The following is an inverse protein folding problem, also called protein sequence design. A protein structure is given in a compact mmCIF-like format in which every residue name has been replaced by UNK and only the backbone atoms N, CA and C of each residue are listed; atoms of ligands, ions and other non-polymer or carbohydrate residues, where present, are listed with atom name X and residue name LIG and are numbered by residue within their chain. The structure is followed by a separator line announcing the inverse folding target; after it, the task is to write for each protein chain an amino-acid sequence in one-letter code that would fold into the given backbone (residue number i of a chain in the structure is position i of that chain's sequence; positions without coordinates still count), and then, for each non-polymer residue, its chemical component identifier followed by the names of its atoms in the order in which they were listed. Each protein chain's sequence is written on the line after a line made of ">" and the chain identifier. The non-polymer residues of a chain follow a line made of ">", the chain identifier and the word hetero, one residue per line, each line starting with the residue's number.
data_IF_020335974476
#
_entry.id   IF_020335974476
#
_cell.length_a   1.000
_cell.length_b   1.000
_cell.length_c   1.000
_cell.angle_alpha   90.00
_cell.angle_beta   90.00
_cell.angle_gamma   90.00
#
_symmetry.space_group_name_H-M   'P 1'
#
loop_
_entity.id
_entity.type
_entity.pdbx_description
1 polymer ?
#
# COMPACT_ATOMS: atom_id res chain seq x y z
N UNK A 1 19.97 27.20 32.12
CA UNK A 1 20.28 26.23 31.59
C UNK A 1 18.99 25.17 30.70
N UNK A 2 18.55 25.40 30.18
CA UNK A 2 16.78 24.59 30.05
C UNK A 2 17.38 23.37 29.13
N UNK A 3 17.00 22.20 29.50
CA UNK A 3 16.60 20.80 28.90
C UNK A 3 15.71 20.84 28.32
N UNK A 4 15.84 21.18 26.94
CA UNK A 4 14.21 21.11 25.82
C UNK A 4 14.76 19.49 25.79
N UNK A 5 13.76 18.66 26.49
CA UNK A 5 13.77 17.16 26.20
C UNK A 5 12.92 17.13 24.35
N UNK A 6 13.67 16.67 23.84
CA UNK A 6 13.28 16.62 22.29
C UNK A 6 11.87 15.87 22.25
N UNK A 7 11.03 15.82 21.71
CA UNK A 7 9.97 14.70 21.62
C UNK A 7 9.77 14.65 20.02
N UNK A 8 10.55 13.72 19.93
CA UNK A 8 10.34 13.49 18.03
C UNK A 8 10.79 11.66 18.16
N UNK A 9 10.17 11.09 19.07
CA UNK A 9 10.47 9.25 18.62
C UNK A 9 8.75 9.29 18.03
N UNK A 10 8.03 9.33 17.11
CA UNK A 10 7.23 8.87 16.67
C UNK A 10 7.80 7.32 15.95
N UNK A 11 7.61 6.03 17.03
CA UNK A 11 7.70 5.16 16.65
C UNK A 11 6.76 4.65 15.78
N UNK A 12 8.08 4.67 14.60
CA UNK A 12 7.85 3.84 13.23
C UNK A 12 6.82 2.65 13.13
N UNK A 13 5.56 3.06 13.42
CA UNK A 13 4.15 2.09 13.28
C UNK A 13 3.04 3.23 12.25
N UNK A 14 3.72 3.67 11.48
CA UNK A 14 3.29 4.80 10.05
C UNK A 14 2.06 4.08 9.28
N UNK A 15 0.58 4.59 9.47
CA UNK A 15 -0.20 3.32 9.01
C UNK A 15 0.39 3.89 7.18
N UNK A 16 0.68 4.92 6.99
CA UNK A 16 1.23 5.32 5.58
C UNK A 16 1.60 4.26 5.23
N UNK A 17 2.67 3.57 6.05
CA UNK A 17 3.44 2.72 5.38
C UNK A 17 3.04 1.29 5.02
N UNK A 18 1.76 1.28 5.81
CA UNK A 18 0.77 -0.37 5.83
C UNK A 18 0.38 -0.23 5.09
N UNK A 19 -0.21 1.04 4.18
CA UNK A 19 -1.30 1.63 3.16
C UNK A 19 -0.47 1.09 2.10
N UNK A 20 0.95 1.29 1.41
CA UNK A 20 1.69 1.08 0.67
C UNK A 20 2.27 -0.35 0.70
N UNK A 21 2.41 -1.04 1.46
CA UNK A 21 2.52 -2.29 1.68
C UNK A 21 1.13 -3.46 1.51
N UNK A 22 0.25 -3.22 2.07
CA UNK A 22 -0.72 -3.92 1.43
C UNK A 22 -1.24 -3.77 -0.38
N UNK A 23 -1.47 -2.38 -0.54
CA UNK A 23 -1.22 -1.95 -2.16
C UNK A 23 -0.34 -3.08 -2.78
N UNK A 24 1.03 -3.41 -2.16
CA UNK A 24 2.01 -3.88 -3.17
C UNK A 24 1.73 -5.33 -2.98
N UNK A 25 0.91 -6.12 -1.84
CA UNK A 25 1.15 -7.21 -1.73
C UNK A 25 0.04 -7.85 -1.92
N UNK A 26 -1.12 -6.56 -2.40
CA UNK A 26 -2.51 -7.39 -3.14
C UNK A 26 -2.51 -6.90 -4.54
N UNK A 27 -1.93 -6.53 -5.25
CA UNK A 27 -1.32 -6.50 -6.58
C UNK A 27 -0.88 -7.64 -6.76
N UNK A 28 0.39 -7.77 -5.94
CA UNK A 28 1.41 -9.44 -6.42
C UNK A 28 0.32 -10.13 -6.42
N UNK A 29 -0.48 -10.47 -5.19
CA UNK A 29 -1.53 -11.99 -5.41
C UNK A 29 -2.29 -11.98 -6.27
N UNK A 30 -2.65 -10.19 -6.84
CA UNK A 30 -3.51 -10.66 -7.94
C UNK A 30 -2.74 -10.80 -9.45
N UNK A 31 -1.44 -10.47 -9.62
CA UNK A 31 -0.27 -10.91 -10.40
C UNK A 31 -0.18 -12.69 -10.33
N UNK A 32 0.22 -13.08 -9.33
CA UNK A 32 0.25 -14.41 -9.26
C UNK A 32 -1.14 -15.63 -9.41
N UNK A 33 -2.06 -15.04 -9.09
CA UNK A 33 -3.48 -15.54 -9.49
C UNK A 33 -3.08 -15.70 -10.81
N UNK A 34 -3.14 -15.06 -11.64
CA UNK A 34 -3.02 -14.90 -13.29
C UNK A 34 -1.51 -15.89 -13.68
N UNK A 35 -1.80 -17.52 -13.33
CA UNK A 35 -1.10 -18.25 -13.85
C UNK A 35 -0.82 -19.13 -15.36
N UNK A 36 0.14 -19.03 -15.80
CA UNK A 36 0.39 -19.63 -17.41
C UNK A 36 -0.75 -20.74 -17.15
N UNK A 37 -0.87 -21.89 -16.54
CA UNK A 37 -1.75 -23.50 -16.14
C UNK A 37 -3.55 -22.56 -16.19
N UNK A 38 -3.55 -21.40 -15.64
CA UNK A 38 -5.31 -20.79 -15.91
C UNK A 38 -5.35 -20.32 -17.43
N UNK A 39 -4.62 -19.67 -17.79
CA UNK A 39 -4.55 -19.08 -19.29
C UNK A 39 -4.37 -20.56 -20.78
N UNK A 40 -3.41 -20.84 -20.16
CA UNK A 40 -3.24 -22.14 -20.80
C UNK A 40 -4.37 -23.45 -21.27
N UNK A 41 -5.59 -23.04 -19.97
CA UNK A 41 -7.01 -23.58 -20.28
C UNK A 41 -7.43 -23.00 -20.99
N UNK A 42 -7.42 -21.70 -21.04
CA UNK A 42 -8.56 -20.94 -21.88
C UNK A 42 -8.22 -21.12 -23.19
N UNK A 43 -7.11 -21.03 -23.27
CA UNK A 43 -5.93 -21.05 -24.50
C UNK A 43 -5.58 -22.58 -25.16
N UNK A 44 -6.46 -23.41 -25.43
CA UNK A 44 -5.61 -24.54 -25.62
C UNK A 44 -5.16 -24.99 -26.36
N UNK A 45 -5.58 -24.18 -27.29
CA UNK A 45 -4.94 -24.72 -28.93
C UNK A 45 -2.86 -23.89 -28.78
N UNK A 46 -3.51 -22.71 -28.56
CA UNK A 46 -1.80 -21.89 -28.77
C UNK A 46 -1.08 -22.21 -27.64
N UNK A 47 -1.64 -23.00 -26.26
CA UNK A 47 -0.72 -23.48 -25.56
C UNK A 47 -0.29 -24.81 -25.88
N UNK A 48 -0.87 -25.52 -27.06
CA UNK A 48 -0.07 -26.29 -27.40
C UNK A 48 0.81 -26.39 -28.58
N UNK A 49 0.50 -25.88 -29.79
CA UNK A 49 1.11 -24.90 -30.99
C UNK A 49 2.80 -24.08 -30.80
N UNK A 50 2.11 -23.33 -29.51
CA UNK A 50 3.13 -22.37 -29.42
C UNK A 50 3.11 -21.79 -27.70
N UNK A 51 3.74 -22.60 -27.19
CA UNK A 51 4.00 -22.38 -25.45
C UNK A 51 4.61 -21.31 -24.84
N UNK A 52 5.31 -21.22 -25.64
CA UNK A 52 6.34 -19.53 -25.69
C UNK A 52 5.74 -18.48 -25.83
N UNK A 53 5.04 -17.78 -27.06
CA UNK A 53 4.24 -17.38 -27.27
C UNK A 53 3.30 -16.42 -26.22
N UNK A 54 2.41 -18.10 -25.81
CA UNK A 54 1.79 -17.87 -24.81
C UNK A 54 2.38 -16.79 -23.57
N UNK A 55 3.47 -17.63 -22.88
CA UNK A 55 4.91 -17.29 -21.74
C UNK A 55 5.03 -15.87 -21.85
N UNK A 56 5.29 -15.64 -23.10
CA UNK A 56 5.72 -13.95 -23.74
C UNK A 56 4.23 -13.14 -23.26
N UNK A 57 3.31 -13.33 -24.05
CA UNK A 57 1.87 -12.75 -23.98
C UNK A 57 1.67 -12.54 -22.37
N UNK A 58 1.68 -13.37 -21.30
CA UNK A 58 1.44 -13.49 -20.22
C UNK A 58 2.08 -12.89 -19.41
N UNK A 59 3.58 -12.77 -19.67
CA UNK A 59 4.61 -11.65 -19.21
C UNK A 59 4.40 -10.35 -19.44
N UNK A 60 3.90 -10.12 -20.72
CA UNK A 60 3.83 -8.61 -20.96
C UNK A 60 2.35 -7.78 -20.74
N UNK A 61 1.48 -9.10 -20.26
CA UNK A 61 0.33 -8.85 -19.86
C UNK A 61 0.43 -8.35 -18.32
N UNK A 62 1.19 -9.26 -17.69
CA UNK A 62 1.62 -9.03 -15.93
C UNK A 62 2.37 -8.03 -16.02
N UNK A 63 3.29 -7.52 -16.97
CA UNK A 63 4.29 -6.33 -16.44
C UNK A 63 3.82 -5.09 -16.89
N UNK A 64 2.56 -4.93 -17.56
CA UNK A 64 2.16 -4.03 -18.06
C UNK A 64 0.81 -3.55 -16.99
N UNK A 65 -0.02 -4.93 -16.49
CA UNK A 65 -1.01 -4.54 -15.08
C UNK A 65 -0.17 -4.12 -14.29
N UNK A 66 1.44 -4.59 -13.89
CA UNK A 66 1.95 -4.41 -12.26
C UNK A 66 2.60 -2.57 -12.62
N UNK A 67 2.73 -2.13 -13.47
CA UNK A 67 3.77 -0.94 -13.88
C UNK A 67 2.78 0.28 -13.58
N UNK A 68 1.53 -0.02 -14.95
CA UNK A 68 0.00 0.97 -14.48
C UNK A 68 -0.38 0.70 -13.46
N UNK A 69 -0.60 -0.35 -12.45
CA UNK A 69 -1.27 0.00 -11.48
C UNK A 69 -0.17 0.65 -10.11
N UNK A 70 0.47 0.01 -10.42
CA UNK A 70 1.94 0.74 -9.49
C UNK A 70 2.07 2.50 -9.65
N UNK A 71 1.65 2.89 -10.74
CA UNK A 71 1.63 4.63 -11.39
C UNK A 71 0.59 4.72 -11.08
N UNK A 72 -0.71 4.28 -11.09
CA UNK A 72 -2.31 4.51 -10.96
C UNK A 72 -2.26 4.72 -9.22
N UNK A 73 -1.50 4.10 -8.59
CA UNK A 73 -1.84 3.77 -6.85
C UNK A 73 -1.40 5.27 -6.33
N UNK A 74 0.21 5.18 -7.34
CA UNK A 74 1.22 6.68 -6.53
C UNK A 74 0.46 8.16 -7.20
N UNK A 75 0.19 7.78 -7.62
CA UNK A 75 -1.19 9.61 -8.78
C UNK A 75 -2.02 9.25 -7.51
N UNK A 76 -3.47 8.21 -6.89
CA UNK A 76 -4.42 8.59 -6.23
C UNK A 76 -3.76 8.71 -4.75
N UNK A 77 -2.49 8.37 -3.85
CA UNK A 77 -2.17 8.77 -2.92
C UNK A 77 -1.52 10.18 -2.84
N UNK A 78 -0.62 10.47 -3.77
CA UNK A 78 -0.39 12.34 -3.73
C UNK A 78 -1.70 12.57 -4.06
N UNK A 79 -2.43 12.85 -4.96
CA UNK A 79 -3.69 13.34 -5.63
C UNK A 79 -4.35 13.74 -4.37
N UNK A 80 -4.79 12.72 -2.99
CA UNK A 80 -5.25 12.90 -2.39
C UNK A 80 -4.43 13.24 -0.86
N UNK A 81 -3.31 13.00 -1.40
CA UNK A 81 -2.45 13.69 0.03
C UNK A 81 -2.88 12.52 1.13
N UNK A 82 -3.27 11.22 0.97
CA UNK A 82 -3.24 9.94 1.54
C UNK A 82 -1.95 9.66 2.93
N UNK A 83 -0.59 10.19 2.41
CA UNK A 83 -0.18 9.55 3.56
C UNK A 83 0.27 10.40 4.29
N UNK A 84 -0.04 11.62 4.52
CA UNK A 84 0.49 12.79 5.25
C UNK A 84 -0.71 12.58 6.23
N UNK A 85 -2.01 12.52 5.43
CA UNK A 85 -3.09 12.10 6.60
C UNK A 85 -3.26 11.93 7.37
N UNK A 86 -2.75 10.05 7.19
CA UNK A 86 -2.28 8.93 7.75
C UNK A 86 -1.37 8.92 9.35
N UNK A 87 -0.51 10.07 8.79
CA UNK A 87 0.95 10.14 9.60
C UNK A 87 0.11 11.14 10.90
N UNK A 88 -0.49 12.56 10.15
CA UNK A 88 -1.61 13.18 11.37
C UNK A 88 -2.50 12.70 11.70
N UNK A 89 -3.04 11.76 11.42
CA UNK A 89 -4.09 10.36 12.27
C UNK A 89 -3.34 9.82 13.34
N UNK A 90 -1.85 9.45 12.89
CA UNK A 90 -1.20 8.37 13.96
C UNK A 90 -0.79 9.58 14.88
N UNK A 91 -0.54 10.89 14.95
CA UNK A 91 -0.44 11.70 15.35
C UNK A 91 -1.14 12.32 16.47
N UNK A 92 -2.54 12.30 15.99
CA UNK A 92 -3.63 12.56 16.73
C UNK A 92 -4.10 11.76 17.89
N UNK A 93 -3.70 10.31 17.43
CA UNK A 93 -4.01 9.57 18.56
C UNK A 93 -3.06 9.26 19.24
N UNK A 94 -2.12 9.63 18.72
CA UNK A 94 -0.93 9.36 20.01
C UNK A 94 -0.87 10.70 21.38
N UNK A 95 -1.43 11.56 20.43
CA UNK A 95 -1.66 13.21 21.62
C UNK A 95 -3.35 12.30 22.51
N UNK A 96 -3.86 12.01 22.01
CA UNK A 96 -5.10 11.55 22.72
C UNK A 96 -5.27 10.43 23.91
N UNK A 97 -4.66 9.58 23.18
CA UNK A 97 -3.59 8.25 24.21
C UNK A 97 -3.24 9.24 24.89
N UNK A 98 -2.10 9.89 25.06
CA UNK A 98 -1.31 10.79 26.19
C UNK A 98 -2.44 11.64 27.28
N UNK A 99 -3.33 12.23 26.88
CA UNK A 99 -4.33 12.65 27.42
C UNK A 99 -4.54 11.74 28.21
N UNK A 100 -5.37 11.20 27.70
CA UNK A 100 -5.45 9.74 28.97
C UNK A 100 -4.70 9.30 29.68
N UNK A 101 -3.91 8.98 29.48
CA UNK A 101 -3.21 8.78 30.62
C UNK A 101 -2.31 9.64 31.63
N UNK A 102 -2.59 10.75 31.16
CA UNK A 102 -2.07 12.12 31.97
C UNK A 102 -3.60 13.00 32.83
N UNK A 103 -4.43 11.95 32.76
CA UNK A 103 -5.51 12.68 33.56
C UNK A 103 -6.31 13.79 32.43
N UNK A 104 -6.18 14.29 31.90
CA UNK A 104 -6.66 15.17 30.87
C UNK A 104 -8.69 15.13 30.71
N UNK A 105 -8.82 15.80 30.78
CA UNK A 105 -10.28 15.79 30.27
C UNK A 105 -10.49 15.75 28.82
N UNK A 106 -11.94 15.15 27.93
CA UNK A 106 -11.48 15.16 26.23
C UNK A 106 -11.22 17.14 25.74
N UNK A 107 -10.19 17.04 24.87
CA UNK A 107 -10.03 17.92 23.78
C UNK A 107 -11.77 18.31 22.93
N UNK A 108 -12.41 19.39 23.85
CA UNK A 108 -13.26 20.19 22.96
C UNK A 108 -12.84 20.32 22.00
N UNK A 109 -13.84 20.09 21.06
CA UNK A 109 -13.06 20.22 19.25
C UNK A 109 -13.63 21.52 19.33
N UNK A 110 -12.82 22.68 18.61
CA UNK A 110 -12.94 24.12 18.08
C UNK A 110 -13.93 24.25 17.24
#
# INVERSE_FOLDING_TARGET
>A
MSKRGSPSEISSTSRSKKVKQMLGSCLGETLDNFSYEKVAQCYPTLAKEQPERLQQALSQVKEFLKTNTEEEFEAILEQRNILEKLDELDDIIAKAKKCQKDGHSPIQPM
#
